data_IF_182019967571
#
_entry.id   IF_182019967571
#
_cell.length_a   1.000
_cell.length_b   1.000
_cell.length_c   1.000
_cell.angle_alpha   90.00
_cell.angle_beta   90.00
_cell.angle_gamma   90.00
#
_symmetry.space_group_name_H-M   'P 1'
#
loop_
_entity.id
_entity.type
_entity.pdbx_description
1 polymer ?
#
# COMPACT_ATOMS: atom_id res chain seq x y z
N UNK A 1 0.26 5.30 -19.65
CA UNK A 1 -1.05 4.81 -18.25
C UNK A 1 -1.04 3.74 -18.04
N UNK A 2 -0.49 2.78 -17.71
CA UNK A 2 -0.71 1.27 -17.00
C UNK A 2 -1.71 1.16 -15.93
N UNK A 3 -2.23 0.51 -15.92
CA UNK A 3 -3.30 -0.45 -15.07
C UNK A 3 -3.07 -1.59 -14.40
N UNK A 4 -3.17 -1.67 -13.30
CA UNK A 4 -3.22 -3.04 -11.98
C UNK A 4 -3.91 -3.91 -12.12
N UNK A 5 -3.91 -5.17 -12.04
CA UNK A 5 -4.43 -6.22 -11.78
C UNK A 5 -4.52 -6.80 -11.20
N UNK A 6 -5.32 -6.95 -9.52
CA UNK A 6 -5.41 -8.38 -8.84
C UNK A 6 -5.95 -9.87 -9.04
N UNK A 7 -5.56 -10.61 -8.74
CA UNK A 7 -5.98 -11.57 -8.70
C UNK A 7 -6.19 -12.55 -10.28
N UNK A 8 -5.82 -12.18 -10.96
CA UNK A 8 -5.46 -12.82 -11.91
C UNK A 8 -4.37 -13.58 -12.66
N UNK A 9 -5.15 -15.12 -12.99
CA UNK A 9 -4.12 -16.01 -13.60
C UNK A 9 -3.46 -15.63 -14.72
N UNK A 10 -4.22 -14.64 -15.27
CA UNK A 10 -2.94 -14.45 -16.80
C UNK A 10 -3.76 -12.53 -16.89
N UNK A 11 -2.88 -12.07 -17.35
CA UNK A 11 -3.14 -10.54 -17.87
C UNK A 11 -3.49 -10.66 -19.27
N UNK A 12 -4.56 -9.79 -19.96
CA UNK A 12 -4.94 -8.80 -20.89
C UNK A 12 -4.26 -8.52 -21.72
N UNK A 13 -4.23 -8.62 -22.91
CA UNK A 13 -3.31 -7.95 -23.62
C UNK A 13 -3.68 -6.25 -23.87
N UNK A 14 -2.25 -5.81 -23.84
CA UNK A 14 -2.51 -4.19 -23.26
C UNK A 14 -1.64 -3.72 -22.16
N UNK A 15 -1.86 -2.31 -21.89
CA UNK A 15 -1.34 -2.45 -20.91
C UNK A 15 -1.37 -2.23 -19.22
N UNK A 16 -1.25 -3.68 -19.11
CA UNK A 16 -1.95 -4.44 -17.71
C UNK A 16 -0.72 -5.01 -17.00
N UNK A 17 -0.42 -4.52 -15.98
CA UNK A 17 0.82 -5.42 -14.46
C UNK A 17 -0.14 -6.07 -13.55
N UNK A 18 0.52 -6.63 -13.11
CA UNK A 18 0.35 -7.66 -11.70
C UNK A 18 0.54 -6.50 -11.00
N UNK A 19 -0.84 -6.13 -9.76
CA UNK A 19 -0.80 -5.57 -8.70
C UNK A 19 0.58 -5.86 -7.43
N UNK A 20 0.11 -7.12 -7.46
CA UNK A 20 1.01 -7.59 -6.61
C UNK A 20 2.73 -7.78 -6.46
N UNK A 21 3.31 -8.06 -8.07
CA UNK A 21 4.43 -8.05 -8.66
C UNK A 21 5.24 -6.22 -8.24
N UNK A 22 4.08 -5.46 -8.69
CA UNK A 22 4.11 -4.05 -8.90
C UNK A 22 4.93 -3.22 -7.60
N UNK A 23 3.72 -3.51 -6.96
CA UNK A 23 3.91 -3.04 -5.56
C UNK A 23 4.81 -3.49 -4.46
N UNK A 24 4.84 -4.98 -4.91
CA UNK A 24 5.96 -5.71 -4.02
C UNK A 24 7.56 -5.22 -4.59
N UNK A 25 7.54 -5.20 -5.90
CA UNK A 25 8.70 -4.37 -6.48
C UNK A 25 8.99 -2.99 -5.80
N UNK A 26 7.76 -2.15 -5.67
CA UNK A 26 7.95 -0.76 -5.21
C UNK A 26 8.49 -0.78 -3.95
N UNK A 27 8.00 -1.56 -2.89
CA UNK A 27 8.24 -1.23 -1.67
C UNK A 27 9.48 -2.35 -1.44
N UNK A 28 10.40 -2.76 -2.23
CA UNK A 28 11.67 -2.96 -2.41
C UNK A 28 13.01 -1.75 -2.60
N UNK A 29 12.04 -0.96 -3.67
CA UNK A 29 13.33 -0.15 -4.16
C UNK A 29 13.05 1.54 -3.93
N UNK A 30 11.68 1.80 -3.09
CA UNK A 30 11.57 3.08 -2.73
C UNK A 30 11.79 3.24 -0.90
N UNK A 31 12.49 4.14 -0.54
CA UNK A 31 12.80 4.43 1.21
C UNK A 31 11.21 4.58 1.49
N UNK A 32 10.35 5.68 1.08
CA UNK A 32 9.76 6.25 1.36
C UNK A 32 8.32 6.13 1.04
N UNK A 33 7.45 5.34 1.98
CA UNK A 33 6.03 5.14 1.69
C UNK A 33 4.86 5.15 2.43
N UNK A 34 3.93 6.02 1.62
CA UNK A 34 2.62 6.30 2.17
C UNK A 34 1.55 5.19 2.03
N UNK A 35 1.03 4.73 2.51
CA UNK A 35 -0.15 3.24 2.16
C UNK A 35 -1.36 3.86 2.89
N UNK A 36 -2.83 4.27 2.01
CA UNK A 36 -3.91 4.99 2.34
C UNK A 36 -5.09 3.94 2.19
N UNK A 37 -5.47 3.32 2.99
CA UNK A 37 -6.27 1.71 2.69
C UNK A 37 -7.68 1.57 3.48
N UNK A 38 -8.78 1.76 3.53
CA UNK A 38 -10.00 1.37 4.02
C UNK A 38 -9.66 0.21 4.79
N UNK A 39 -9.55 -0.93 4.93
CA UNK A 39 -9.07 -2.20 5.55
C UNK A 39 -7.99 -2.90 5.46
N UNK A 40 -7.88 -3.49 6.49
CA UNK A 40 -6.35 -3.94 6.98
C UNK A 40 -6.55 -5.62 7.24
N UNK A 41 -5.73 -6.88 7.13
CA UNK A 41 -5.39 -8.08 7.33
C UNK A 41 -4.57 -8.67 8.62
N UNK A 42 -4.08 -9.16 9.43
CA UNK A 42 -2.99 -9.50 9.83
C UNK A 42 -2.01 -10.36 8.75
N UNK A 43 -2.74 -10.82 7.76
CA UNK A 43 -1.59 -11.45 6.75
C UNK A 43 -1.09 -10.72 6.02
N UNK A 44 -1.82 -9.71 5.37
CA UNK A 44 -1.34 -8.33 4.84
C UNK A 44 -0.28 -8.10 6.16
N UNK A 45 -0.58 -7.83 7.16
CA UNK A 45 0.27 -7.00 7.84
C UNK A 45 1.41 -7.75 7.67
N UNK A 46 1.80 -9.13 8.04
CA UNK A 46 2.83 -10.20 8.06
C UNK A 46 3.60 -10.22 7.17
N UNK A 47 2.48 -10.06 6.06
CA UNK A 47 3.77 -10.07 4.57
C UNK A 47 4.21 -8.55 4.00
N UNK A 48 3.35 -7.18 4.36
CA UNK A 48 3.99 -6.21 4.55
C UNK A 48 5.86 -6.14 5.74
N UNK A 49 5.20 -6.46 6.60
CA UNK A 49 6.78 -6.67 7.42
C UNK A 49 7.68 -7.49 7.36
N UNK A 50 7.34 -8.27 6.33
CA UNK A 50 8.47 -9.18 6.04
C UNK A 50 9.11 -8.61 4.58
N UNK A 51 8.33 -8.28 3.49
CA UNK A 51 9.20 -7.69 2.37
C UNK A 51 9.49 -6.42 3.11
N UNK A 52 9.53 -5.83 4.08
CA UNK A 52 10.38 -4.41 4.50
C UNK A 52 11.58 -5.01 5.07
N UNK A 53 11.18 -6.16 5.90
CA UNK A 53 12.69 -6.55 6.43
C UNK A 53 13.46 -7.18 5.69
N UNK A 54 13.14 -7.73 4.04
CA UNK A 54 14.40 -8.38 3.56
C UNK A 54 14.94 -7.63 2.63
N UNK A 55 13.93 -6.20 2.80
CA UNK A 55 15.17 -4.76 2.12
C UNK A 55 15.45 -3.95 3.16
N UNK A 56 16.42 -4.18 3.52
CA UNK A 56 16.90 -3.77 4.89
C UNK A 56 17.53 -1.65 4.57
N UNK A 57 17.14 -1.42 3.35
CA UNK A 57 17.28 0.04 3.31
C UNK A 57 16.82 1.03 4.57
N UNK A 58 17.12 2.26 4.43
CA UNK A 58 16.39 2.81 5.24
C UNK A 58 14.69 3.08 4.73
N UNK A 59 14.05 2.71 5.32
CA UNK A 59 12.53 2.78 5.11
C UNK A 59 11.38 3.53 6.01
N UNK A 60 10.98 4.21 5.54
CA UNK A 60 9.77 5.27 6.34
C UNK A 60 8.34 4.91 5.77
N UNK A 61 7.33 4.06 6.49
CA UNK A 61 6.41 3.51 6.25
C UNK A 61 5.29 4.17 6.74
N UNK A 62 4.39 4.93 6.19
CA UNK A 62 3.36 5.55 6.90
C UNK A 62 1.98 5.13 6.47
N UNK A 63 1.12 4.31 7.41
CA UNK A 63 -0.21 3.63 7.27
C UNK A 63 -1.54 4.53 7.29
N UNK A 64 -1.99 4.88 6.64
CA UNK A 64 -3.64 5.85 6.93
C UNK A 64 -4.47 4.79 6.87
N UNK A 65 -5.35 4.52 7.38
CA UNK A 65 -6.30 2.95 7.78
C UNK A 65 -8.05 4.07 7.91
N UNK A 66 -8.56 3.99 7.12
CA UNK A 66 -9.97 4.73 6.81
C UNK A 66 -11.09 4.08 7.46
N UNK A 67 -10.93 2.62 7.75
CA UNK A 67 -12.49 1.65 7.84
C UNK A 67 -11.89 1.29 9.24
N UNK A 68 -11.16 2.20 10.34
CA UNK A 68 -10.72 1.42 11.47
C UNK A 68 -11.83 1.42 12.57
N UNK A 69 -13.01 1.39 12.35
CA UNK A 69 -14.20 1.87 13.12
C UNK A 69 -14.91 0.18 13.85
N UNK A 70 -14.32 -0.98 13.29
CA UNK A 70 -14.56 -2.23 14.02
C UNK A 70 -13.45 -2.88 14.62
N UNK A 71 -14.00 -3.05 16.00
CA UNK A 71 -13.20 -3.61 17.01
C UNK A 71 -12.12 -4.36 17.19
N UNK A 72 -12.10 -5.26 15.95
CA UNK A 72 -11.20 -6.01 15.21
C UNK A 72 -9.98 -5.20 14.60
N UNK A 73 -10.42 -4.40 13.54
CA UNK A 73 -9.39 -3.80 12.15
C UNK A 73 -8.81 -2.39 13.42
N UNK A 74 -9.35 -2.48 14.89
CA UNK A 74 -8.31 -1.17 15.79
C UNK A 74 -7.26 -1.70 16.16
N UNK A 75 -7.47 -3.03 16.72
CA UNK A 75 -6.67 -3.98 17.46
C UNK A 75 -5.57 -4.35 16.60
N UNK A 76 -6.02 -4.57 15.44
CA UNK A 76 -4.77 -4.94 14.54
C UNK A 76 -4.25 -3.71 13.96
N UNK A 77 -4.76 -2.19 14.10
CA UNK A 77 -3.60 -1.11 13.55
C UNK A 77 -3.13 -0.63 15.02
N UNK A 78 -3.39 -0.75 16.19
CA UNK A 78 -2.21 -0.90 17.33
C UNK A 78 -1.45 -1.53 17.67
N UNK A 79 -1.44 -3.07 17.34
CA UNK A 79 -0.66 -4.38 16.84
C UNK A 79 0.86 -3.50 15.83
N UNK A 80 0.29 -3.46 14.79
CA UNK A 80 0.91 -2.75 13.86
C UNK A 80 1.97 -1.74 13.75
N UNK A 81 0.98 -0.55 14.53
CA UNK A 81 1.79 0.73 15.07
C UNK A 81 2.84 0.37 16.14
N UNK A 82 2.59 -0.77 16.80
CA UNK A 82 3.77 -1.06 18.06
C UNK A 82 4.55 -1.67 17.23
N UNK A 83 4.94 -2.60 16.27
CA UNK A 83 6.20 -2.93 15.58
C UNK A 83 6.56 -2.17 14.66
N UNK A 84 5.93 -1.53 14.09
CA UNK A 84 6.42 -0.11 13.05
C UNK A 84 7.42 0.60 13.96
N UNK A 85 6.86 1.07 15.13
CA UNK A 85 7.74 2.02 16.23
C UNK A 85 8.76 1.27 16.88
N UNK A 86 8.41 -0.16 17.19
CA UNK A 86 9.82 -0.71 17.80
C UNK A 86 10.93 -1.04 16.43
N UNK A 87 10.51 -1.50 15.19
CA UNK A 87 12.06 -1.08 13.77
C UNK A 87 12.24 0.21 14.19
N UNK A 88 11.69 1.04 13.71
CA UNK A 88 11.57 2.42 13.77
C UNK A 88 11.42 2.57 12.52
N UNK A 89 10.16 2.18 12.09
CA UNK A 89 10.06 1.81 10.33
C UNK A 89 8.88 3.03 10.05
N UNK A 90 8.30 3.36 10.99
CA UNK A 90 6.57 4.23 10.71
C UNK A 90 6.00 4.57 11.69
N UNK A 91 4.60 4.70 11.18
CA UNK A 91 3.71 4.84 11.76
C UNK A 91 1.97 4.57 11.44
N UNK A 92 1.25 4.24 12.32
CA UNK A 92 -0.15 4.02 11.74
C UNK A 92 -0.63 5.18 12.20
N UNK A 93 -1.54 5.54 11.36
CA UNK A 93 -2.89 6.89 11.21
C UNK A 93 -3.83 6.24 11.38
N UNK A 94 -5.05 6.76 12.45
CA UNK A 94 -6.31 6.49 12.11
C UNK A 94 -7.33 8.02 11.63
N UNK A 95 -7.71 7.81 10.46
CA UNK A 95 -9.07 9.42 9.87
C UNK A 95 -9.35 9.52 10.69
N UNK A 96 -9.98 10.64 11.22
CA UNK A 96 -11.31 11.10 11.79
C UNK A 96 -12.26 10.38 10.79
N UNK A 97 -12.84 10.90 9.76
CA UNK A 97 -13.77 10.69 8.34
C UNK A 97 -13.21 9.14 8.11
N UNK A 98 -14.08 8.34 8.51
CA UNK A 98 -14.40 6.74 7.43
C UNK A 98 -13.49 7.18 5.56
N UNK A 99 -12.97 6.49 5.38
CA UNK A 99 -12.67 6.61 3.92
C UNK A 99 -12.68 5.10 3.68
N UNK A 100 -12.98 5.18 2.08
CA UNK A 100 -13.09 3.48 1.31
C UNK A 100 -11.82 3.90 0.01
N UNK A 101 -10.68 4.94 0.04
CA UNK A 101 -9.93 5.14 -0.90
C UNK A 101 -8.58 4.00 -0.49
N UNK A 102 -8.11 3.59 -1.85
CA UNK A 102 -6.86 2.64 -1.86
C UNK A 102 -5.52 3.92 -2.35
N UNK A 103 -4.48 4.16 -1.87
CA UNK A 103 -3.59 4.96 -2.42
C UNK A 103 -2.17 4.29 -1.86
N UNK A 104 -1.56 3.98 -2.21
CA UNK A 104 0.02 3.54 -2.29
C UNK A 104 0.67 4.59 -2.92
N UNK A 105 1.27 5.26 -2.43
CA UNK A 105 2.68 6.54 -2.93
C UNK A 105 4.02 6.16 -2.07
N UNK A 106 4.72 6.09 -2.99
CA UNK A 106 6.41 5.82 -2.74
C UNK A 106 6.78 6.54 -3.43
N UNK A 107 7.86 7.22 -2.87
CA UNK A 107 9.21 8.48 -2.92
C UNK A 107 10.00 8.20 -2.59
N UNK A 108 11.27 8.90 -3.44
CA UNK A 108 12.70 8.84 -3.73
C UNK A 108 12.92 10.29 -3.12
N UNK A 109 13.50 10.73 -2.00
CA UNK A 109 13.96 11.89 -0.98
C UNK A 109 13.17 12.89 -0.97
N UNK A 110 11.94 12.60 -0.32
CA UNK A 110 10.79 13.27 -0.59
C UNK A 110 9.99 13.94 -1.79
N UNK A 111 10.19 13.14 -2.82
CA UNK A 111 9.45 13.23 -3.94
C UNK A 111 8.51 12.32 -4.46
N UNK A 112 7.69 12.35 -4.65
CA UNK A 112 6.66 11.36 -4.96
C UNK A 112 7.13 10.57 -6.19
N UNK A 113 7.51 9.25 -6.40
CA UNK A 113 7.85 8.75 -7.39
C UNK A 113 7.33 7.93 -8.30
N UNK A 114 6.56 7.07 -7.67
CA UNK A 114 4.87 6.43 -8.12
C UNK A 114 3.81 6.66 -7.22
N UNK A 115 2.38 5.95 -7.65
CA UNK A 115 1.69 5.82 -7.01
C UNK A 115 0.38 4.86 -7.51
N UNK A 116 0.11 4.07 -6.77
CA UNK A 116 -1.07 3.23 -7.22
C UNK A 116 -2.61 4.02 -6.53
N UNK A 117 -3.42 4.00 -7.12
CA UNK A 117 -4.96 4.39 -6.68
C UNK A 117 -6.19 3.88 -7.23
N UNK A 118 -6.83 3.06 -6.43
CA UNK A 118 -7.72 2.21 -7.15
C UNK A 118 -8.31 1.66 -6.21
N UNK A 119 -8.88 0.08 -6.19
CA UNK A 119 -9.55 -0.84 -5.56
C UNK A 119 -9.08 -1.67 -4.26
N UNK A 120 -7.44 -2.13 -4.55
CA UNK A 120 -6.90 -2.69 -3.89
C UNK A 120 -6.51 -2.59 -2.58
N UNK A 121 -6.96 -3.30 -1.42
CA UNK A 121 -6.91 -3.34 0.40
C UNK A 121 -4.89 -3.98 -0.05
N UNK A 122 -4.76 -3.18 1.62
CA UNK A 122 -3.23 -4.18 1.25
C UNK A 122 -3.19 -5.82 1.19
N UNK A 123 -4.40 -6.13 1.26
CA UNK A 123 -4.55 -7.79 0.83
C UNK A 123 -3.88 -7.77 -0.28
N UNK A 124 -4.44 -7.33 -1.59
CA UNK A 124 -4.06 -7.35 -2.51
C UNK A 124 -2.45 -7.56 -3.08
N UNK A 125 -1.59 -7.22 -1.89
CA UNK A 125 -0.04 -7.92 -2.32
C UNK A 125 0.09 -9.00 -2.22
N UNK A 126 -0.67 -9.91 -1.19
CA UNK A 126 -0.25 -11.25 -1.25
C UNK A 126 -0.87 -12.12 -2.38
N UNK A 127 -1.77 -11.52 -3.46
CA UNK A 127 -2.72 -11.96 -4.54
C UNK A 127 -3.13 -13.03 -4.21
N UNK A 128 -4.05 -13.16 -3.09
CA UNK A 128 -4.44 -14.13 -1.89
C UNK A 128 -6.44 -14.02 -2.47
N UNK A 129 -6.55 -12.85 -2.72
CA UNK A 129 -7.97 -12.49 -3.02
C UNK A 129 -9.12 -13.38 -3.78
N UNK A 130 -9.92 -13.24 -3.54
CA UNK A 130 -11.14 -13.83 -4.68
C UNK A 130 -11.64 -13.02 -5.41
N UNK A 131 -11.56 -11.10 -4.95
CA UNK A 131 -12.49 -10.03 -5.66
C UNK A 131 -11.18 -10.00 -6.66
N UNK A 132 -11.68 -9.42 -8.30
CA UNK A 132 -11.02 -9.45 -8.96
C UNK A 132 -10.69 -7.34 -8.68
N UNK A 133 -9.72 -6.96 -8.69
CA UNK A 133 -9.70 -5.42 -8.31
C UNK A 133 -8.69 -4.68 -9.42
N UNK A 134 -9.29 -2.88 -9.69
CA UNK A 134 -8.16 -2.70 -10.50
C UNK A 134 -7.94 -1.14 -9.77
N UNK A 135 -6.43 -0.92 -10.35
CA UNK A 135 -5.98 -0.31 -10.00
C UNK A 135 -5.02 0.93 -11.08
N UNK A 136 -4.88 1.61 -11.11
CA UNK A 136 -4.10 2.65 -12.10
C UNK A 136 -2.86 2.78 -11.11
N UNK A 137 -1.60 2.91 -12.23
CA UNK A 137 -0.68 3.11 -12.12
C UNK A 137 -0.18 4.51 -12.50
N UNK A 138 0.76 5.41 -11.79
CA UNK A 138 0.69 6.97 -12.06
C UNK A 138 2.62 6.98 -11.82
N UNK A 139 3.15 7.21 -12.69
CA UNK A 139 4.51 7.57 -12.70
C UNK A 139 4.92 8.97 -13.27
N UNK A 140 3.96 10.15 -13.45
CA UNK A 140 3.86 11.46 -14.38
C UNK A 140 3.62 12.63 -12.80
N UNK A 141 4.79 12.99 -13.12
CA UNK A 141 5.23 14.17 -11.65
C UNK A 141 4.20 15.37 -11.31
N UNK A 142 3.30 15.47 -12.03
CA UNK A 142 2.52 16.33 -12.15
C UNK A 142 1.18 15.75 -11.45
N UNK A 143 0.84 14.90 -11.74
CA UNK A 143 -0.54 14.10 -10.92
C UNK A 143 0.16 13.51 -9.55
N UNK A 144 1.31 12.98 -9.87
CA UNK A 144 2.05 12.18 -8.29
C UNK A 144 2.16 13.66 -6.96
N UNK A 145 2.01 14.60 -7.72
CA UNK A 145 2.31 16.26 -6.20
C UNK A 145 0.64 16.12 -6.08
N UNK A 146 -0.47 16.07 -7.01
CA UNK A 146 -2.01 16.23 -6.73
C UNK A 146 -2.23 15.15 -5.27
N UNK A 147 -1.47 13.72 -5.23
CA UNK A 147 -1.55 12.57 -4.18
C UNK A 147 -1.41 12.95 -2.76
N UNK A 148 -0.02 14.05 -2.52
CA UNK A 148 0.70 13.92 -1.55
C UNK A 148 -0.59 15.11 -0.24
N UNK A 149 -1.71 15.81 -1.16
CA UNK A 149 -2.60 16.83 -0.68
C UNK A 149 -3.66 16.03 -0.14
#
# INVERSE_FOLDING_TARGET
MNLLLSNRAQLPKGNFQYFHKTIQSALANYEEIDIAVGYISRDAIALLIGLIKENPGHKSVNLYIGMSLTRNNRKIALELNAILLELGLGRVYETRNPFHGKLYLFKEKNNPALASVGSSNLSGISNAHENHEIDLLIEDEITLRGCEK
#
